data_IF_907322750471
#
_entry.id   IF_907322750471
#
_cell.length_a   1.000
_cell.length_b   1.000
_cell.length_c   1.000
_cell.angle_alpha   90.00
_cell.angle_beta   90.00
_cell.angle_gamma   90.00
#
_symmetry.space_group_name_H-M   'P 1'
#
loop_
_entity.id
_entity.type
_entity.pdbx_description
1 polymer ?
#
# COMPACT_ATOMS: atom_id res chain seq x y z
N UNK A 1 -13.52 -30.25 15.13
CA UNK A 1 -12.77 -29.51 16.25
C UNK A 1 -14.24 -28.22 16.55
N UNK A 2 -13.72 -28.07 17.59
CA UNK A 2 -14.25 -27.00 18.91
C UNK A 2 -14.03 -25.57 17.97
N UNK A 3 -15.28 -24.84 18.20
CA UNK A 3 -15.52 -23.83 17.40
C UNK A 3 -14.64 -22.83 17.65
N UNK A 4 -14.30 -22.78 19.29
CA UNK A 4 -13.46 -22.28 19.96
C UNK A 4 -11.90 -22.16 19.59
N UNK A 5 -11.36 -23.17 18.65
CA UNK A 5 -10.03 -23.41 18.34
C UNK A 5 -9.42 -22.95 16.92
N UNK A 6 -11.33 -22.65 16.01
CA UNK A 6 -10.93 -21.93 14.84
C UNK A 6 -10.71 -20.46 14.93
N UNK A 7 -12.05 -20.10 15.73
CA UNK A 7 -11.83 -18.68 16.15
C UNK A 7 -10.72 -18.18 16.88
N UNK A 8 -9.52 -19.52 17.80
CA UNK A 8 -8.30 -18.59 17.52
C UNK A 8 -7.24 -18.91 16.80
N UNK A 9 -7.24 -19.59 15.62
CA UNK A 9 -6.37 -19.42 14.72
C UNK A 9 -7.04 -18.44 13.64
N UNK A 10 -8.34 -18.00 13.29
CA UNK A 10 -8.98 -17.14 12.56
C UNK A 10 -7.95 -16.07 13.24
N UNK A 11 -8.11 -15.34 14.44
CA UNK A 11 -7.81 -14.49 15.18
C UNK A 11 -5.93 -14.51 14.93
N UNK A 12 -5.51 -15.67 15.24
CA UNK A 12 -3.83 -15.67 15.24
C UNK A 12 -3.63 -15.04 13.46
N UNK A 13 -4.65 -15.62 12.42
CA UNK A 13 -4.40 -15.54 11.07
C UNK A 13 -4.64 -13.56 10.77
N UNK A 14 -5.45 -13.05 11.50
CA UNK A 14 -5.46 -11.68 11.72
C UNK A 14 -4.58 -11.22 11.46
N UNK A 15 -4.04 -11.34 13.31
CA UNK A 15 -2.34 -10.87 13.80
C UNK A 15 -1.44 -11.13 12.81
N UNK A 16 -1.11 -11.68 11.83
CA UNK A 16 -0.21 -12.05 10.93
C UNK A 16 -0.26 -11.13 9.72
N UNK A 17 -1.74 -10.60 9.35
CA UNK A 17 -2.30 -9.69 8.48
C UNK A 17 -1.34 -8.53 8.73
N UNK A 18 -2.10 -8.22 10.20
CA UNK A 18 -1.24 -6.79 11.00
C UNK A 18 0.19 -6.55 11.05
N UNK A 19 1.07 -7.99 11.37
CA UNK A 19 1.95 -8.48 11.00
C UNK A 19 3.16 -7.46 9.47
N UNK A 20 2.09 -8.16 8.60
CA UNK A 20 2.56 -7.70 7.59
C UNK A 20 2.08 -6.29 6.90
N UNK A 21 1.21 -5.91 7.51
CA UNK A 21 0.94 -4.62 7.19
C UNK A 21 1.96 -3.40 7.86
N UNK A 22 2.28 -4.01 9.32
CA UNK A 22 3.89 -3.03 9.71
C UNK A 22 4.70 -3.02 8.88
N UNK A 23 5.85 -4.22 8.51
CA UNK A 23 6.39 -4.27 7.52
C UNK A 23 6.50 -3.35 6.67
N UNK A 24 5.01 -3.41 5.65
CA UNK A 24 4.78 -2.44 4.79
C UNK A 24 5.25 -1.06 5.16
N UNK A 25 4.47 -0.97 6.33
CA UNK A 25 4.50 0.73 6.76
C UNK A 25 6.24 1.00 6.81
N UNK A 26 6.71 0.28 7.36
CA UNK A 26 8.04 0.14 7.44
C UNK A 26 8.94 0.37 6.14
N UNK A 27 8.15 -0.52 5.17
CA UNK A 27 9.36 -0.03 4.17
C UNK A 27 9.23 1.09 3.41
N UNK A 28 7.64 2.17 3.03
CA UNK A 28 7.69 2.78 2.74
C UNK A 28 8.08 3.99 3.51
N UNK A 29 8.12 4.11 4.78
CA UNK A 29 8.78 5.31 5.48
C UNK A 29 10.10 4.74 5.12
N UNK A 30 10.90 4.01 4.96
CA UNK A 30 12.40 3.54 4.81
C UNK A 30 12.93 3.86 3.82
N UNK A 31 11.90 3.69 2.71
CA UNK A 31 12.57 3.89 0.75
C UNK A 31 12.12 5.15 0.95
N UNK A 32 11.28 6.71 1.11
CA UNK A 32 11.40 7.68 0.76
C UNK A 32 12.61 8.28 1.79
N UNK A 33 12.43 7.92 3.03
CA UNK A 33 13.35 8.41 4.00
C UNK A 33 15.03 8.37 3.30
N UNK A 34 15.36 6.50 2.71
CA UNK A 34 16.25 6.53 2.21
C UNK A 34 16.82 7.40 0.75
N UNK A 35 15.80 7.48 0.11
CA UNK A 35 16.01 8.26 -0.74
C UNK A 35 16.35 9.74 -0.65
N UNK A 36 15.78 10.47 0.24
CA UNK A 36 15.79 11.87 0.86
C UNK A 36 17.29 12.05 1.61
N UNK A 37 17.72 10.78 2.45
CA UNK A 37 18.85 11.07 2.60
C UNK A 37 19.88 10.64 1.50
N UNK A 38 19.62 10.08 0.67
CA UNK A 38 20.63 9.25 -0.68
C UNK A 38 21.54 8.01 -0.25
N UNK A 39 20.71 7.46 0.69
CA UNK A 39 21.09 6.47 1.62
C UNK A 39 21.01 5.38 0.70
N UNK A 40 22.42 5.15 -0.31
CA UNK A 40 22.40 3.57 -0.89
C UNK A 40 22.52 2.57 -0.53
N UNK A 41 22.83 2.51 0.61
CA UNK A 41 22.61 1.12 1.80
C UNK A 41 22.35 0.87 2.20
N UNK A 42 21.00 1.18 2.57
CA UNK A 42 19.81 1.39 3.59
C UNK A 42 18.77 0.66 2.34
N UNK A 43 18.56 1.81 0.79
CA UNK A 43 18.05 0.83 -0.51
C UNK A 43 18.15 -0.33 -0.68
N UNK A 44 19.33 -0.39 -0.57
CA UNK A 44 20.10 -2.08 -0.77
C UNK A 44 19.15 -3.16 0.06
N UNK A 45 19.49 -2.80 1.37
CA UNK A 45 18.72 -3.56 2.73
C UNK A 45 17.44 -3.50 2.47
N UNK A 46 16.91 -2.60 2.02
CA UNK A 46 14.99 -2.33 2.08
C UNK A 46 14.78 -3.37 0.72
N UNK A 47 15.42 -3.24 -0.77
CA UNK A 47 15.77 -4.36 -1.96
C UNK A 47 15.44 -5.96 -1.04
N UNK A 48 16.70 -6.18 -0.35
CA UNK A 48 16.77 -7.39 0.00
C UNK A 48 15.51 -7.97 1.02
N UNK A 49 15.57 -7.32 1.75
CA UNK A 49 14.67 -7.45 2.63
C UNK A 49 12.91 -7.53 2.10
N UNK A 50 12.39 -7.20 0.71
CA UNK A 50 11.25 -7.22 -0.11
C UNK A 50 11.19 -8.96 0.18
N UNK A 51 11.79 -9.97 0.20
CA UNK A 51 11.79 -11.58 0.27
C UNK A 51 11.02 -11.60 1.85
N UNK A 52 11.81 -11.14 2.63
CA UNK A 52 10.67 -11.28 3.91
C UNK A 52 9.11 -11.33 3.59
N UNK A 53 8.47 -9.77 3.10
CA UNK A 53 7.48 -9.75 2.87
C UNK A 53 6.80 -10.54 1.80
N UNK A 54 7.43 -11.20 0.81
CA UNK A 54 6.66 -12.17 0.15
C UNK A 54 6.78 -13.31 1.25
N UNK A 55 7.67 -13.82 1.61
CA UNK A 55 7.84 -15.26 2.57
C UNK A 55 6.30 -14.87 3.74
N UNK A 56 6.25 -14.06 4.24
CA UNK A 56 5.54 -14.06 5.52
C UNK A 56 3.74 -13.50 4.35
N UNK A 57 3.57 -13.39 3.23
CA UNK A 57 1.84 -12.91 2.25
C UNK A 57 2.08 -14.80 1.99
N UNK A 58 3.12 -15.62 1.63
CA UNK A 58 2.95 -16.98 1.43
C UNK A 58 2.46 -17.83 2.42
N UNK A 59 3.06 -17.21 3.73
CA UNK A 59 2.51 -17.83 5.30
C UNK A 59 1.31 -17.65 5.63
N UNK A 60 0.42 -16.79 5.47
CA UNK A 60 -0.19 -15.95 5.20
C UNK A 60 -1.45 -16.84 4.48
N UNK A 61 -1.48 -16.39 3.21
CA UNK A 61 -2.04 -17.69 2.15
C UNK A 61 -1.96 -18.93 2.41
N UNK A 62 -0.80 -19.70 3.14
CA UNK A 62 -0.85 -21.25 3.21
C UNK A 62 -1.42 -21.67 5.01
N UNK A 63 -1.57 -20.66 5.63
CA UNK A 63 -2.51 -21.02 6.86
C UNK A 63 -3.97 -20.75 6.15
N UNK A 64 -4.33 -19.29 5.65
CA UNK A 64 -5.76 -19.55 5.36
C UNK A 64 -6.61 -20.68 4.21
N UNK A 65 -5.66 -20.96 3.47
CA UNK A 65 -6.18 -22.36 2.93
C UNK A 65 -6.26 -23.28 3.44
N UNK A 66 -4.94 -23.36 4.45
CA UNK A 66 -5.03 -25.25 5.56
C UNK A 66 -6.20 -24.78 6.15
N UNK A 67 -7.13 -23.91 6.88
CA UNK A 67 -8.28 -23.46 7.65
C UNK A 67 -9.49 -23.63 7.01
N UNK A 68 -9.67 -22.97 5.99
CA UNK A 68 -10.66 -23.27 4.68
C UNK A 68 -10.80 -25.00 4.29
N UNK A 69 -9.49 -25.48 4.36
CA UNK A 69 -9.73 -26.75 3.64
C UNK A 69 -10.14 -28.21 4.98
N UNK A 70 -10.22 -27.66 6.07
CA UNK A 70 -9.66 -28.33 7.36
C UNK A 70 -10.97 -28.20 8.56
N UNK A 71 -11.42 -27.15 8.36
CA UNK A 71 -12.81 -26.05 9.38
C UNK A 71 -13.91 -26.29 8.39
N UNK A 72 -14.15 -26.20 7.29
CA UNK A 72 -15.51 -25.49 6.23
C UNK A 72 -15.76 -24.15 6.69
N UNK A 73 -15.60 -23.32 6.64
CA UNK A 73 -15.91 -22.23 7.70
C UNK A 73 -17.28 -21.90 7.16
N UNK A 74 -18.42 -21.47 7.88
CA UNK A 74 -19.25 -20.66 7.50
C UNK A 74 -19.52 -19.52 6.57
N UNK A 75 -20.30 -18.84 6.24
CA UNK A 75 -20.39 -18.04 4.94
C UNK A 75 -19.56 -16.76 5.51
N UNK A 76 -19.80 -16.19 6.87
CA UNK A 76 -19.19 -15.12 7.46
C UNK A 76 -17.41 -15.45 7.61
N UNK A 77 -17.45 -16.46 8.29
CA UNK A 77 -15.74 -16.72 8.55
C UNK A 77 -15.03 -17.22 7.25
N UNK A 78 -15.70 -17.61 6.14
CA UNK A 78 -15.50 -17.72 4.68
C UNK A 78 -14.99 -16.49 4.00
N UNK A 79 -15.81 -15.05 4.22
CA UNK A 79 -15.94 -13.95 3.78
C UNK A 79 -14.59 -13.40 4.40
N UNK A 80 -14.41 -13.75 5.86
CA UNK A 80 -12.80 -13.49 6.17
C UNK A 80 -11.80 -13.82 5.68
N UNK A 81 -11.64 -14.73 5.76
CA UNK A 81 -10.96 -15.78 5.05
C UNK A 81 -10.38 -15.11 3.77
N UNK A 82 -11.47 -15.34 2.80
CA UNK A 82 -11.41 -14.55 1.34
C UNK A 82 -10.65 -13.28 1.23
N UNK A 83 -11.19 -12.48 2.61
CA UNK A 83 -10.31 -10.66 2.78
C UNK A 83 -9.04 -10.55 3.12
N UNK A 84 -8.59 -12.19 4.10
CA UNK A 84 -7.10 -12.19 4.54
C UNK A 84 -6.32 -12.77 2.92
N UNK A 85 -6.64 -13.37 2.18
CA UNK A 85 -6.21 -13.63 0.68
C UNK A 85 -5.84 -12.51 0.37
N UNK A 86 -6.96 -11.67 -0.17
CA UNK A 86 -6.45 -10.69 -1.00
C UNK A 86 -6.15 -9.33 -0.43
N UNK A 87 -6.10 -8.65 0.95
CA UNK A 87 -5.77 -7.62 2.28
C UNK A 87 -3.97 -8.59 1.86
N UNK A 88 -3.76 -9.84 2.30
CA UNK A 88 -2.33 -9.80 2.20
C UNK A 88 -1.71 -9.89 0.72
N UNK A 89 -2.58 -9.92 -0.42
CA UNK A 89 -1.93 -9.19 -1.94
C UNK A 89 -1.90 -8.68 -2.21
N UNK A 90 -2.78 -7.53 -1.52
CA UNK A 90 -2.31 -5.75 -1.48
C UNK A 90 -1.43 -5.46 -0.71
N UNK A 91 -1.46 -5.41 0.20
CA UNK A 91 -0.02 -5.74 1.43
C UNK A 91 1.26 -5.61 0.15
N UNK A 92 1.36 -6.90 -0.59
CA UNK A 92 2.49 -7.41 -0.88
C UNK A 92 2.82 -6.43 -1.97
N UNK A 93 1.88 -6.24 -2.75
CA UNK A 93 2.12 -5.00 -3.70
C UNK A 93 2.65 -3.61 -3.41
N UNK A 94 1.55 -3.07 -2.17
CA UNK A 94 2.48 -2.06 -1.45
C UNK A 94 3.94 -2.33 -1.17
N UNK A 95 4.51 -3.37 -0.72
CA UNK A 95 5.83 -4.02 -0.55
C UNK A 95 6.66 -3.34 -2.07
N UNK A 96 5.89 -3.99 -3.08
CA UNK A 96 6.58 -4.01 -4.27
C UNK A 96 7.28 -2.49 -4.69
N UNK A 97 6.13 -1.54 -4.50
CA UNK A 97 6.16 -0.14 -4.51
C UNK A 97 7.55 0.58 -4.15
N UNK A 98 7.28 0.19 -2.64
CA UNK A 98 8.59 0.43 -1.57
C UNK A 98 9.64 0.38 -2.09
N UNK A 99 10.11 -0.99 -2.48
CA UNK A 99 11.43 -1.35 -3.02
C UNK A 99 11.26 -1.19 -4.32
N UNK A 100 10.50 -0.55 -5.35
CA UNK A 100 10.62 0.39 -6.64
C UNK A 100 10.83 1.41 -6.28
N UNK A 101 10.59 2.42 -5.07
CA UNK A 101 11.36 3.68 -4.70
C UNK A 101 12.90 3.44 -4.48
N UNK A 102 13.39 2.14 -3.49
CA UNK A 102 14.47 2.00 -3.23
C UNK A 102 15.25 1.77 -4.24
N UNK A 103 14.80 1.04 -5.72
CA UNK A 103 15.52 1.12 -6.35
C UNK A 103 15.95 2.05 -7.57
N UNK A 104 14.79 3.50 -7.02
CA UNK A 104 14.98 4.63 -7.72
C UNK A 104 16.08 5.43 -7.24
N UNK A 105 16.36 4.91 -5.93
CA UNK A 105 17.43 5.71 -4.96
C UNK A 105 19.06 5.35 -5.76
N UNK A 106 19.19 4.27 -5.68
CA UNK A 106 19.89 3.81 -6.53
C UNK A 106 20.14 3.86 -8.29
N UNK A 107 19.45 4.09 -8.97
CA UNK A 107 19.50 4.44 -10.10
C UNK A 107 19.59 6.45 -9.97
N UNK A 108 18.99 7.07 -9.31
CA UNK A 108 19.40 8.46 -9.09
C UNK A 108 21.32 8.66 -8.26
N UNK A 109 21.48 7.53 -8.04
CA UNK A 109 23.14 7.47 -7.50
C UNK A 109 23.38 8.99 -7.01
N UNK A 110 24.61 9.14 -6.82
CA UNK A 110 25.38 10.36 -6.33
C UNK A 110 25.08 11.93 -6.99
N UNK A 111 24.19 11.83 -7.52
CA UNK A 111 23.42 12.75 -8.67
C UNK A 111 22.89 14.04 -7.00
N UNK A 112 23.34 15.10 -7.49
CA UNK A 112 22.11 16.01 -6.52
C UNK A 112 20.62 15.83 -6.95
N UNK A 113 19.50 15.67 -5.60
CA UNK A 113 18.24 15.81 -6.07
C UNK A 113 17.93 17.22 -6.48
N UNK A 114 17.03 16.85 -7.70
CA UNK A 114 16.09 18.30 -8.49
C UNK A 114 15.52 19.17 -7.22
N UNK A 115 15.74 18.82 -6.57
CA UNK A 115 14.07 19.68 -5.72
C UNK A 115 14.66 19.12 -4.55
N UNK A 116 14.19 19.96 -3.16
CA UNK A 116 14.19 19.08 -1.87
C UNK A 116 12.95 18.41 -2.47
N UNK A 117 12.62 17.33 -1.79
CA UNK A 117 11.41 16.22 -1.52
C UNK A 117 10.87 16.72 0.05
N UNK A 118 9.82 17.76 -0.59
CA UNK A 118 8.49 18.08 0.25
C UNK A 118 7.35 17.04 -0.01
N UNK A 119 6.62 16.83 -0.91
CA UNK A 119 5.54 16.24 -1.32
C UNK A 119 5.69 14.74 -1.10
N UNK A 120 6.75 14.13 -1.56
CA UNK A 120 6.97 12.84 -1.45
C UNK A 120 6.86 12.46 -0.04
N UNK A 121 7.26 12.75 0.85
CA UNK A 121 7.44 12.26 2.27
C UNK A 121 5.52 12.82 2.89
N UNK A 122 5.12 13.50 2.08
CA UNK A 122 3.78 13.84 2.49
C UNK A 122 2.89 12.82 1.99
N UNK A 123 3.02 12.45 0.73
CA UNK A 123 2.17 11.13 0.20
C UNK A 123 2.58 9.84 0.98
N UNK A 124 3.79 9.47 1.12
CA UNK A 124 4.18 8.49 2.26
C UNK A 124 3.21 8.43 3.65
N UNK A 125 3.30 9.19 4.12
CA UNK A 125 2.75 9.62 5.38
C UNK A 125 1.36 9.61 5.56
N UNK A 126 1.02 10.28 4.85
CA UNK A 126 -0.77 9.85 3.90
C UNK A 126 -1.10 8.87 3.71
N UNK A 127 -0.48 7.96 2.78
CA UNK A 127 -0.43 6.66 1.99
C UNK A 127 -0.50 5.52 3.27
N UNK A 128 0.59 5.55 4.26
CA UNK A 128 1.15 4.80 5.08
C UNK A 128 -0.51 5.11 6.73
N UNK A 129 -0.90 6.19 6.64
CA UNK A 129 -1.77 6.65 7.75
C UNK A 129 -3.23 5.71 7.32
N UNK A 130 -3.44 6.13 5.62
CA UNK A 130 -4.83 5.48 5.64
C UNK A 130 -4.38 4.08 5.76
N UNK A 131 -3.25 3.09 5.08
CA UNK A 131 -3.38 1.79 5.34
C UNK A 131 -3.42 1.27 7.02
N UNK A 132 -2.56 2.03 7.85
CA UNK A 132 -2.88 1.49 9.51
C UNK A 132 -4.16 1.88 9.48
N UNK A 133 -5.02 2.76 9.18
CA UNK A 133 -6.38 3.09 9.40
C UNK A 133 -7.73 1.74 8.86
N UNK A 134 -7.14 1.47 7.82
CA UNK A 134 -7.81 0.22 7.11
C UNK A 134 -7.45 -1.15 7.93
N UNK A 135 -6.63 -1.44 7.93
CA UNK A 135 -6.15 -2.31 8.76
C UNK A 135 -6.92 -2.54 10.20
N UNK A 136 -6.42 -1.61 10.61
CA UNK A 136 -7.56 -1.19 12.26
C UNK A 136 -8.81 -1.61 11.93
N UNK A 137 -9.87 -1.14 10.50
CA UNK A 137 -10.78 -0.98 10.15
C UNK A 137 -11.08 -2.59 10.03
N UNK A 138 -10.51 -3.28 9.23
CA UNK A 138 -10.47 -4.92 8.76
C UNK A 138 -10.14 -5.61 10.28
N UNK A 139 -10.14 -5.38 11.68
CA UNK A 139 -9.91 -5.98 12.92
C UNK A 139 -11.05 -5.69 13.51
N UNK A 140 -11.67 -4.71 13.71
CA UNK A 140 -12.74 -4.14 14.18
C UNK A 140 -14.17 -4.14 13.66
N UNK A 141 -13.79 -4.87 12.26
CA UNK A 141 -14.84 -4.98 10.99
C UNK A 141 -16.01 -3.73 11.28
N UNK A 142 -15.13 -2.36 11.30
CA UNK A 142 -15.74 -1.13 11.07
C UNK A 142 -15.71 -0.94 9.73
N UNK A 143 -17.27 -1.00 9.34
CA UNK A 143 -17.20 -0.43 8.02
C UNK A 143 -17.63 1.17 7.86
N UNK A 144 -18.03 1.93 8.80
CA UNK A 144 -18.07 3.29 8.57
C UNK A 144 -16.58 4.03 8.29
N UNK A 145 -15.38 3.44 9.31
CA UNK A 145 -14.49 3.87 8.78
C UNK A 145 -13.50 3.31 7.97
N UNK A 146 -14.09 2.12 6.88
CA UNK A 146 -13.51 1.79 5.87
C UNK A 146 -14.04 2.10 4.65
N UNK A 147 -15.50 2.92 4.80
CA UNK A 147 -16.11 4.06 3.81
C UNK A 147 -15.56 5.23 3.62
N UNK A 148 -14.81 6.04 4.84
CA UNK A 148 -14.55 7.31 5.23
C UNK A 148 -12.69 7.32 4.45
N UNK A 149 -12.23 6.23 4.76
CA UNK A 149 -10.92 6.41 4.36
C UNK A 149 -10.23 7.02 2.52
N UNK A 150 -11.27 5.79 1.97
CA UNK A 150 -11.01 6.49 0.19
C UNK A 150 -11.16 7.47 0.37
N UNK A 151 -11.81 8.36 0.50
CA UNK A 151 -12.19 9.66 0.54
C UNK A 151 -10.85 10.48 0.54
N UNK A 152 -9.74 10.48 1.63
CA UNK A 152 -8.21 11.08 1.59
C UNK A 152 -7.73 10.62 0.61
N UNK A 153 -7.33 9.63 -0.16
CA UNK A 153 -6.99 9.21 -1.29
C UNK A 153 -7.22 10.74 -2.91
N UNK A 154 -7.96 11.65 -2.57
CA UNK A 154 -7.79 12.73 -3.26
C UNK A 154 -6.65 14.12 -2.93
N UNK A 155 -6.63 13.81 -1.70
CA UNK A 155 -5.24 14.53 -1.07
C UNK A 155 -3.99 13.93 -1.70
N UNK A 156 -3.88 12.23 -1.83
CA UNK A 156 -2.66 11.94 -2.12
C UNK A 156 -2.46 12.22 -3.70
N UNK A 157 -3.44 12.12 -5.05
CA UNK A 157 -3.88 12.55 -6.34
C UNK A 157 -3.29 14.00 -6.42
N UNK A 158 -3.35 14.85 -5.30
CA UNK A 158 -3.53 16.04 -5.60
C UNK A 158 -2.13 16.75 -5.01
N UNK A 159 -1.57 15.88 -4.43
CA UNK A 159 0.38 15.91 -4.37
C UNK A 159 0.80 15.44 -5.50
N UNK A 160 0.37 14.38 -6.12
CA UNK A 160 0.92 13.75 -7.16
C UNK A 160 0.89 14.61 -8.51
N UNK A 161 -0.41 15.39 -8.69
CA UNK A 161 -0.42 16.49 -9.89
C UNK A 161 0.60 17.94 -9.39
N UNK A 162 0.68 17.92 -8.29
CA UNK A 162 1.41 19.13 -8.11
C UNK A 162 3.11 18.67 -8.22
N UNK A 163 3.26 17.08 -7.75
CA UNK A 163 4.35 16.95 -7.97
C UNK A 163 5.00 16.93 -9.66
N UNK A 164 4.16 16.04 -10.56
CA UNK A 164 4.33 16.55 -11.89
C UNK A 164 4.27 17.71 -12.43
N UNK A 165 3.57 18.42 -12.02
CA UNK A 165 3.09 20.04 -12.66
C UNK A 165 4.47 20.99 -12.27
N UNK A 166 5.51 20.26 -10.99
CA UNK A 166 6.93 20.85 -10.91
C UNK A 166 8.11 20.40 -11.41
N UNK A 167 7.62 19.33 -11.52
CA UNK A 167 8.67 18.45 -12.54
C UNK A 167 9.02 18.72 -13.86
N UNK A 168 7.36 18.70 -14.47
CA UNK A 168 7.60 19.26 -16.34
C UNK A 168 8.41 20.90 -15.99
N UNK A 169 7.64 21.70 -15.23
CA UNK A 169 8.71 23.21 -15.67
C UNK A 169 9.91 22.64 -15.26
N UNK A 170 10.93 22.12 -14.11
CA UNK A 170 12.44 21.59 -14.01
C UNK A 170 12.65 21.23 -15.48
N UNK A 171 12.02 20.25 -16.08
CA UNK A 171 12.46 19.69 -17.63
C UNK A 171 12.43 20.87 -18.51
N UNK A 172 11.27 21.46 -18.68
CA UNK A 172 11.29 22.80 -19.64
C UNK A 172 12.17 23.92 -19.41
N UNK A 173 12.72 23.94 -17.95
CA UNK A 173 14.11 25.01 -17.97
C UNK A 173 14.97 24.48 -18.36
N UNK A 174 15.49 23.29 -18.23
CA UNK A 174 16.70 22.26 -18.39
C UNK A 174 16.16 20.98 -18.85
N UNK A 175 16.10 20.63 -20.38
CA UNK A 175 15.74 19.23 -20.56
C UNK A 175 16.74 18.11 -20.38
N UNK A 176 17.69 18.73 -19.83
CA UNK A 176 19.03 17.60 -19.78
C UNK A 176 18.34 16.42 -18.49
N UNK A 177 17.50 17.31 -17.48
CA UNK A 177 17.33 16.60 -16.20
C UNK A 177 15.64 15.79 -16.22
N UNK A 178 15.65 15.49 -17.23
CA UNK A 178 13.99 14.53 -18.11
C UNK A 178 14.36 13.27 -17.27
N UNK A 179 15.94 12.33 -16.86
CA UNK A 179 15.81 11.07 -16.67
C UNK A 179 15.63 11.21 -14.88
N UNK A 180 16.43 12.64 -14.58
CA UNK A 180 15.95 12.47 -13.09
C UNK A 180 14.80 12.72 -12.56
N UNK A 181 14.02 13.51 -13.27
CA UNK A 181 12.58 13.93 -13.33
C UNK A 181 11.86 12.90 -13.67
N UNK A 182 11.99 11.68 -14.15
CA UNK A 182 11.22 10.93 -14.43
C UNK A 182 11.44 9.81 -13.14
N UNK A 183 12.49 9.84 -12.97
CA UNK A 183 12.80 8.91 -11.75
C UNK A 183 11.60 9.67 -10.37
N UNK A 184 12.25 10.62 -10.17
CA UNK A 184 11.25 11.18 -9.22
C UNK A 184 9.36 11.08 -9.29
N UNK A 185 9.03 10.86 -10.87
CA UNK A 185 7.80 10.62 -10.93
C UNK A 185 7.69 9.44 -11.10
N UNK A 186 8.43 8.53 -10.84
CA UNK A 186 7.90 6.98 -10.68
C UNK A 186 7.69 6.77 -9.78
N UNK A 187 8.32 7.94 -8.32
CA UNK A 187 8.49 7.83 -6.87
C UNK A 187 7.05 7.93 -6.39
N UNK A 188 6.90 9.18 -6.95
CA UNK A 188 5.43 9.67 -7.01
C UNK A 188 3.97 8.70 -7.52
N UNK A 189 4.44 8.12 -8.33
CA UNK A 189 3.13 6.93 -8.54
C UNK A 189 3.41 5.97 -8.23
N UNK A 190 4.56 5.61 -7.43
CA UNK A 190 4.57 4.57 -6.38
C UNK A 190 3.82 4.70 -5.32
N UNK A 191 4.08 6.48 -4.81
CA UNK A 191 3.02 6.44 -3.84
C UNK A 191 1.48 6.89 -3.72
N UNK A 192 1.34 6.85 -4.52
CA UNK A 192 -0.35 7.06 -5.35
C UNK A 192 -0.45 5.61 -5.37
N UNK A 193 -0.22 5.10 -5.93
CA UNK A 193 -0.74 3.47 -6.40
C UNK A 193 -0.96 2.56 -4.79
N UNK A 194 0.46 3.04 -4.06
CA UNK A 194 0.01 2.62 -2.53
C UNK A 194 -1.35 3.09 -1.82
N UNK A 195 -1.85 4.61 -2.13
CA UNK A 195 -3.01 4.94 -1.29
C UNK A 195 -4.19 4.25 -1.90
N UNK A 196 -4.46 4.03 -3.78
CA UNK A 196 -5.03 2.91 -4.33
C UNK A 196 -5.19 1.92 -3.71
N UNK A 197 -4.45 1.33 -3.66
CA UNK A 197 -4.11 -0.46 -2.68
C UNK A 197 -5.43 0.12 -1.43
N UNK A 198 -4.79 0.87 -0.59
CA UNK A 198 -6.18 0.93 0.84
C UNK A 198 -7.71 1.02 0.48
N UNK A 199 -8.00 1.75 -0.71
CA UNK A 199 -9.18 1.47 -1.03
C UNK A 199 -9.47 -0.12 -1.37
N UNK A 200 -9.00 -0.29 -1.98
CA UNK A 200 -9.09 -2.13 -2.13
C UNK A 200 -9.12 -2.69 -1.13
N UNK A 201 -8.53 -2.54 0.26
CA UNK A 201 -8.24 -3.14 1.37
C UNK A 201 -9.70 -3.02 2.40
N UNK A 202 -10.45 -1.57 2.31
CA UNK A 202 -11.36 -0.80 2.23
C UNK A 202 -12.64 -1.98 2.31
N UNK A 203 -12.60 -2.24 0.75
CA UNK A 203 -13.68 -2.97 -0.17
C UNK A 203 -13.42 -4.34 0.81
N UNK A 204 -12.52 -5.33 0.90
CA UNK A 204 -12.56 -5.92 1.64
C UNK A 204 -13.24 -5.73 2.82
N UNK A 205 -12.82 -4.88 3.51
CA UNK A 205 -13.45 -4.69 5.03
C UNK A 205 -15.52 -4.65 5.10
N UNK A 206 -15.64 -3.77 4.57
CA UNK A 206 -16.59 -3.78 3.41
C UNK A 206 -17.28 -5.31 3.52
N UNK A 207 -16.98 -5.86 2.29
CA UNK A 207 -17.56 -7.32 2.45
C UNK A 207 -17.52 -8.19 3.25
N UNK A 208 -16.35 -8.19 4.08
CA UNK A 208 -16.65 -9.06 5.21
C UNK A 208 -17.71 -9.01 6.28
N UNK A 209 -18.44 -7.66 6.12
CA UNK A 209 -19.45 -7.58 7.18
C UNK A 209 -20.70 -7.39 6.67
N UNK A 210 -20.94 -6.96 5.54
CA UNK A 210 -22.38 -6.86 4.81
C UNK A 210 -22.26 -8.23 3.89
N UNK A 211 -21.15 -8.85 3.15
CA UNK A 211 -21.66 -9.97 2.32
C UNK A 211 -21.50 -9.07 0.74
N UNK A 212 -21.49 -7.57 0.54
CA UNK A 212 -21.40 -7.24 -0.55
C UNK A 212 -20.23 -6.90 -1.31
N UNK A 213 -19.69 -7.23 -2.39
CA UNK A 213 -18.41 -6.64 -3.06
C UNK A 213 -19.10 -5.55 -3.70
N UNK A 214 -18.62 -4.26 -2.96
CA UNK A 214 -18.90 -3.22 -3.67
C UNK A 214 -17.57 -2.36 -4.24
N UNK A 215 -17.11 -1.93 -5.45
CA UNK A 215 -16.22 -0.59 -5.72
C UNK A 215 -16.55 0.74 -4.86
N UNK A 216 -15.30 0.86 -4.38
CA UNK A 216 -15.95 2.15 -2.99
C UNK A 216 -15.42 3.07 -4.95
N UNK A 217 -15.82 3.44 -5.86
CA UNK A 217 -15.50 4.94 -7.07
C UNK A 217 -14.78 5.64 -5.87
N UNK A 218 -13.53 6.30 -6.29
CA UNK A 218 -13.45 7.17 -5.89
C UNK A 218 -14.19 8.72 -7.20
N UNK A 219 -14.83 9.22 -6.12
CA UNK A 219 -15.85 10.52 -6.49
C UNK A 219 -14.36 11.52 -7.23
N UNK A 220 -14.25 11.31 -8.23
CA UNK A 220 -13.68 11.80 -9.67
C UNK A 220 -13.97 13.03 -9.81
N UNK A 221 -14.58 14.23 -9.18
CA UNK A 221 -15.71 15.13 -9.82
C UNK A 221 -14.65 15.70 -11.02
N UNK A 222 -15.65 15.39 -12.15
CA UNK A 222 -15.81 15.90 -13.58
C UNK A 222 -14.56 15.63 -14.34
N UNK A 223 -13.67 14.81 -14.69
CA UNK A 223 -13.44 14.81 -16.35
C UNK A 223 -13.87 13.40 -17.31
N UNK A 224 -15.54 13.72 -17.30
CA UNK A 224 -15.85 12.55 -17.98
C UNK A 224 -15.18 12.78 -18.88
N UNK A 225 -14.24 11.78 -19.95
CA UNK A 225 -14.72 11.28 -21.01
C UNK A 225 -13.27 12.01 -22.24
N UNK A 226 -12.35 11.25 -22.23
CA UNK A 226 -11.36 11.50 -23.51
C UNK A 226 -11.36 9.99 -23.94
N UNK A 227 -11.90 9.44 -24.56
CA UNK A 227 -12.23 8.20 -25.14
C UNK A 227 -10.91 8.55 -26.31
#
# INVERSE_FOLDING_TARGET
MPRETFDRELRALQDEVLVLGSMVEQALTESVDSLKRRDRTAARRLIAGDRLVNEKRFAIEAAALMLIATQQPMAGDLRTLAAVLEIAGELERMGDYAKGIARINLLIGDEPLLKPLLDLPLMAERARNMLRRALEAFVRRDVALARAIPTEDDVVDALYNQVYRELLTLIMADPRRIEQANYLLWVAHNLERTADRVSNICERVIFTVTGELTEIAPDHGGLGGIA
#
